data_IF_423081914460
#
_entry.id   IF_423081914460
#
_cell.length_a   1.000
_cell.length_b   1.000
_cell.length_c   1.000
_cell.angle_alpha   90.00
_cell.angle_beta   90.00
_cell.angle_gamma   90.00
#
_symmetry.space_group_name_H-M   'P 1'
#
loop_
_entity.id
_entity.type
_entity.pdbx_description
1 polymer ?
#
# COMPACT_ATOMS: atom_id res chain seq x y z
N UNK A 1 7.93 -23.43 -19.71
CA UNK A 1 8.28 -22.03 -19.53
C UNK A 1 9.28 -21.47 -20.71
N UNK A 2 9.38 -20.62 -21.19
CA UNK A 2 10.15 -20.39 -21.56
C UNK A 2 11.09 -18.80 -21.16
N UNK A 3 12.33 -19.37 -20.40
CA UNK A 3 13.18 -18.76 -19.96
C UNK A 3 13.43 -17.59 -20.25
N UNK A 4 13.24 -16.73 -19.48
CA UNK A 4 13.34 -15.01 -19.85
C UNK A 4 15.18 -15.23 -20.19
N UNK A 5 15.51 -14.13 -21.06
CA UNK A 5 17.02 -13.69 -20.94
C UNK A 5 16.97 -12.07 -20.66
N UNK A 6 17.75 -11.60 -19.90
CA UNK A 6 18.62 -10.46 -19.78
C UNK A 6 18.91 -9.73 -21.11
N UNK A 7 18.32 -9.00 -21.76
CA UNK A 7 18.15 -8.35 -23.04
C UNK A 7 18.95 -7.18 -23.05
N UNK A 8 19.30 -5.95 -21.81
CA UNK A 8 20.28 -4.78 -21.51
C UNK A 8 20.07 -4.83 -20.13
N UNK A 9 21.25 -4.44 -19.28
CA UNK A 9 21.30 -3.33 -18.21
C UNK A 9 21.62 -1.98 -18.60
N UNK A 10 20.64 -1.16 -18.13
CA UNK A 10 20.72 0.41 -18.46
C UNK A 10 21.37 1.14 -17.05
N UNK A 11 21.94 1.49 -17.07
CA UNK A 11 22.96 2.64 -16.02
C UNK A 11 21.78 3.49 -15.90
N UNK A 12 21.25 4.65 -15.39
CA UNK A 12 20.21 5.69 -14.91
C UNK A 12 19.41 5.60 -15.20
N UNK A 13 17.89 6.61 -14.74
CA UNK A 13 17.04 6.43 -14.60
C UNK A 13 16.09 7.60 -15.81
N UNK A 14 16.51 8.49 -16.52
CA UNK A 14 16.03 9.27 -17.56
C UNK A 14 15.78 8.36 -18.41
N UNK A 15 14.54 8.79 -19.67
CA UNK A 15 13.93 7.95 -20.24
C UNK A 15 14.06 8.33 -21.61
N UNK A 16 15.08 9.78 -21.86
CA UNK A 16 15.90 9.63 -22.82
C UNK A 16 16.61 8.73 -23.36
N UNK A 17 17.77 8.67 -21.70
CA UNK A 17 19.15 7.98 -22.27
C UNK A 17 18.68 6.09 -22.30
N UNK A 18 17.14 6.23 -21.25
CA UNK A 18 16.78 4.67 -21.71
C UNK A 18 16.43 4.53 -23.40
N UNK A 19 15.85 4.96 -23.81
CA UNK A 19 14.93 5.01 -25.09
C UNK A 19 16.46 4.80 -25.80
N UNK A 20 17.77 6.16 -25.89
CA UNK A 20 18.92 5.85 -26.76
C UNK A 20 19.17 4.17 -26.73
N UNK A 21 19.28 3.66 -25.94
CA UNK A 21 19.55 2.35 -25.55
C UNK A 21 18.96 1.38 -26.04
N UNK A 22 17.33 1.91 -25.76
CA UNK A 22 16.54 0.49 -26.21
C UNK A 22 16.64 0.85 -28.36
N UNK A 23 16.92 1.91 -28.51
CA UNK A 23 16.67 2.08 -30.16
C UNK A 23 17.82 1.36 -31.01
N UNK A 24 18.62 0.80 -29.90
CA UNK A 24 19.89 0.00 -30.65
C UNK A 24 19.31 -1.47 -31.50
N UNK A 25 18.21 -1.66 -30.65
CA UNK A 25 17.11 -2.79 -30.64
C UNK A 25 16.20 -2.78 -32.14
N UNK A 26 16.82 -3.04 -33.19
CA UNK A 26 16.13 -3.19 -34.71
C UNK A 26 14.42 -2.86 -34.73
N UNK A 27 13.99 -1.45 -35.77
CA UNK A 27 12.58 -0.93 -35.33
C UNK A 27 11.60 -2.22 -35.80
N UNK A 28 12.21 -2.99 -36.59
CA UNK A 28 11.09 -4.42 -36.84
C UNK A 28 10.98 -5.43 -36.11
N UNK A 29 11.88 -5.53 -35.13
CA UNK A 29 12.13 -5.92 -33.38
C UNK A 29 11.14 -5.19 -32.49
N UNK A 30 10.96 -4.06 -32.61
CA UNK A 30 10.48 -3.05 -31.19
C UNK A 30 8.58 -3.45 -31.87
N UNK A 31 8.54 -3.25 -32.90
CA UNK A 31 7.42 -2.83 -33.47
C UNK A 31 6.24 -4.16 -33.12
N UNK A 32 7.29 -5.52 -33.00
CA UNK A 32 6.20 -6.97 -32.84
C UNK A 32 6.21 -7.42 -31.74
N UNK A 33 6.50 -6.12 -30.87
CA UNK A 33 6.69 -6.09 -28.92
C UNK A 33 4.99 -5.48 -28.94
N UNK A 34 4.52 -6.85 -28.34
CA UNK A 34 2.96 -6.32 -28.09
C UNK A 34 2.39 -6.24 -26.68
N UNK A 35 3.59 -6.42 -25.88
CA UNK A 35 3.06 -6.14 -24.22
C UNK A 35 4.29 -5.69 -23.41
N UNK A 36 4.46 -4.65 -22.99
CA UNK A 36 5.52 -3.97 -21.74
C UNK A 36 5.02 -4.29 -20.54
N UNK A 37 5.60 -4.99 -19.57
CA UNK A 37 4.78 -4.66 -18.08
C UNK A 37 6.03 -4.13 -17.28
N UNK A 38 5.60 -3.25 -16.78
CA UNK A 38 6.74 -2.09 -16.08
C UNK A 38 5.68 -1.82 -14.97
N UNK A 39 7.01 -1.36 -13.77
CA UNK A 39 6.38 -0.78 -12.48
C UNK A 39 5.59 0.71 -12.78
N UNK A 40 5.20 1.18 -11.87
CA UNK A 40 3.98 2.47 -12.21
C UNK A 40 5.40 3.86 -12.37
N UNK A 41 6.72 3.88 -12.72
CA UNK A 41 7.28 4.57 -13.10
C UNK A 41 6.88 5.76 -14.15
N UNK A 42 6.56 6.86 -14.19
CA UNK A 42 6.82 8.09 -14.88
C UNK A 42 7.28 8.11 -16.46
N UNK A 43 9.05 7.72 -15.71
CA UNK A 43 9.88 7.67 -16.61
C UNK A 43 10.06 6.40 -17.69
N UNK A 44 9.65 5.11 -16.90
CA UNK A 44 10.05 4.26 -17.53
C UNK A 44 8.59 3.90 -18.55
N UNK A 45 7.54 4.19 -18.39
CA UNK A 45 6.32 4.77 -19.14
C UNK A 45 6.54 5.50 -20.00
N UNK A 46 7.41 6.58 -20.48
CA UNK A 46 7.99 7.50 -21.54
C UNK A 46 8.36 7.02 -22.25
N UNK A 47 9.60 6.28 -21.46
CA UNK A 47 10.94 5.33 -22.22
C UNK A 47 10.54 4.42 -23.26
N UNK A 48 9.05 3.88 -22.70
CA UNK A 48 8.94 2.70 -23.44
C UNK A 48 7.78 3.22 -24.36
N UNK A 49 6.91 3.89 -24.23
CA UNK A 49 5.85 4.78 -25.41
C UNK A 49 6.78 5.23 -26.75
N UNK A 50 7.90 5.73 -26.21
CA UNK A 50 8.88 6.39 -27.18
C UNK A 50 9.96 4.77 -27.94
N UNK A 51 9.81 3.53 -27.29
CA UNK A 51 10.64 2.38 -27.86
C UNK A 51 9.84 2.01 -28.26
N UNK A 52 8.85 1.71 -28.25
CA UNK A 52 8.01 0.45 -28.27
C UNK A 52 6.04 1.33 -28.79
N UNK A 53 5.98 1.51 -30.10
CA UNK A 53 5.12 2.40 -30.00
C UNK A 53 3.67 1.35 -30.35
N UNK A 54 4.02 -0.23 -30.81
CA UNK A 54 2.88 -0.57 -30.70
C UNK A 54 2.34 -1.45 -29.53
N UNK A 55 3.37 -1.36 -28.51
CA UNK A 55 3.01 -2.12 -27.14
C UNK A 55 1.95 -1.70 -25.99
N UNK A 56 1.28 -2.73 -25.85
CA UNK A 56 0.73 -2.45 -24.60
C UNK A 56 1.38 -2.33 -23.50
N UNK A 57 1.33 -1.06 -22.74
CA UNK A 57 2.10 -1.19 -21.49
C UNK A 57 1.38 -1.43 -20.28
N UNK A 58 1.22 -2.11 -19.92
CA UNK A 58 0.83 -3.23 -18.41
C UNK A 58 1.45 -2.60 -17.27
N UNK A 59 1.10 -2.19 -16.54
CA UNK A 59 1.69 -1.91 -14.58
C UNK A 59 2.01 -3.71 -13.93
N UNK A 60 3.01 -3.55 -13.33
CA UNK A 60 3.40 -4.82 -12.66
C UNK A 60 2.53 -4.92 -11.36
N UNK A 61 2.28 -6.02 -11.61
CA UNK A 61 1.21 -6.69 -10.00
C UNK A 61 1.68 -6.29 -8.40
N UNK A 62 3.26 -6.29 -8.75
CA UNK A 62 3.72 -6.35 -7.51
C UNK A 62 3.87 -4.61 -6.96
N UNK A 63 4.11 -4.16 -7.98
CA UNK A 63 3.79 -2.50 -7.69
C UNK A 63 2.68 -2.08 -7.34
N UNK A 64 1.42 -2.46 -7.71
CA UNK A 64 0.07 -2.36 -7.91
C UNK A 64 -0.27 -2.71 -6.16
N UNK A 65 -0.19 -4.00 -5.89
CA UNK A 65 0.06 -4.54 -4.59
C UNK A 65 0.70 -3.73 -3.55
N UNK A 66 1.90 -3.55 -3.69
CA UNK A 66 2.31 -2.30 -2.94
C UNK A 66 1.69 -1.65 -2.46
N UNK A 67 1.50 -0.50 -3.63
CA UNK A 67 0.80 0.79 -3.30
C UNK A 67 -0.12 0.71 -2.68
N UNK A 68 -1.09 -0.49 -2.89
CA UNK A 68 -2.51 -0.85 -1.68
C UNK A 68 -2.26 -1.07 -0.70
N UNK A 69 -0.83 -1.89 -0.20
CA UNK A 69 -1.09 -2.08 0.79
C UNK A 69 -0.18 -0.55 1.50
N UNK A 70 0.74 -0.25 0.93
CA UNK A 70 1.31 1.36 1.54
C UNK A 70 0.25 2.45 1.87
N UNK A 71 -0.58 2.19 1.30
CA UNK A 71 -2.35 3.09 1.42
C UNK A 71 -3.15 2.85 2.73
N UNK A 72 -3.17 1.61 2.72
CA UNK A 72 -3.79 0.69 4.12
C UNK A 72 -3.08 1.14 5.06
N UNK A 73 -1.98 0.65 5.18
CA UNK A 73 -0.41 1.04 6.26
C UNK A 73 -0.89 2.60 6.60
N UNK A 74 -0.95 3.44 5.95
CA UNK A 74 -1.23 5.09 6.62
C UNK A 74 -2.54 5.07 6.39
N UNK A 75 -3.01 4.73 6.08
CA UNK A 75 -4.40 5.07 6.71
C UNK A 75 -4.55 4.29 8.07
N UNK A 76 -3.88 3.19 8.22
CA UNK A 76 -3.96 2.53 9.80
C UNK A 76 -3.13 3.65 11.06
N UNK A 77 -2.07 3.78 10.59
CA UNK A 77 -0.79 4.67 10.89
C UNK A 77 -2.07 6.21 11.42
N UNK A 78 -2.54 6.86 10.70
CA UNK A 78 -3.40 7.89 11.04
C UNK A 78 -3.92 7.59 12.02
N UNK A 79 -4.97 6.54 11.62
CA UNK A 79 -5.89 6.39 13.24
C UNK A 79 -5.45 5.71 13.93
N UNK A 80 -4.14 5.54 14.10
CA UNK A 80 -3.44 5.16 15.47
C UNK A 80 -3.29 6.21 15.86
N UNK A 81 -2.64 7.62 15.13
CA UNK A 81 -2.23 8.71 16.09
C UNK A 81 -3.95 9.29 16.56
N UNK A 82 -4.82 9.63 15.71
CA UNK A 82 -6.06 10.09 16.23
C UNK A 82 -6.36 9.30 17.49
N UNK A 83 -6.32 7.88 17.57
CA UNK A 83 -7.32 7.26 18.61
C UNK A 83 -6.03 7.42 19.81
N UNK A 84 -4.92 8.04 19.45
CA UNK A 84 -3.93 8.23 20.81
C UNK A 84 -3.85 9.79 21.49
N UNK A 85 -4.44 11.08 20.17
CA UNK A 85 -4.59 12.25 20.80
C UNK A 85 -5.81 12.02 21.48
N UNK A 86 -7.00 11.30 20.97
CA UNK A 86 -7.98 11.13 21.82
C UNK A 86 -8.03 10.87 23.29
N UNK A 87 -7.14 9.25 23.41
CA UNK A 87 -6.99 8.78 24.62
C UNK A 87 -6.32 9.93 25.45
N UNK A 88 -5.28 11.03 25.23
CA UNK A 88 -4.24 11.65 25.34
C UNK A 88 -5.28 13.09 26.24
N UNK A 89 -6.36 13.53 25.54
CA UNK A 89 -7.36 14.67 25.64
C UNK A 89 -8.17 14.10 26.62
N UNK A 90 -8.91 12.90 26.34
CA UNK A 90 -9.56 12.21 27.31
C UNK A 90 -8.57 11.85 28.54
N UNK A 91 -7.59 11.67 28.79
CA UNK A 91 -6.69 11.80 30.11
C UNK A 91 -6.54 13.31 30.91
N UNK A 92 -6.39 13.91 30.22
CA UNK A 92 -5.95 15.69 30.12
C UNK A 92 -7.50 15.70 30.66
N UNK A 93 -9.00 15.73 30.58
CA UNK A 93 -9.64 15.97 30.79
C UNK A 93 -10.65 15.43 32.35
N UNK A 94 -10.04 13.94 32.21
CA UNK A 94 -10.18 13.32 33.46
C UNK A 94 -9.20 13.92 34.81
N UNK A 95 -8.37 14.02 34.40
CA UNK A 95 -7.40 14.54 35.29
C UNK A 95 -7.72 15.99 35.95
N UNK A 96 -8.28 16.81 35.37
CA UNK A 96 -8.77 17.74 35.78
C UNK A 96 -10.08 17.58 36.74
N UNK A 97 -11.05 16.39 36.72
CA UNK A 97 -11.90 15.82 37.43
C UNK A 97 -11.83 15.33 38.43
N UNK A 98 -10.44 15.04 38.72
CA UNK A 98 -9.87 14.48 40.02
C UNK A 98 -10.24 12.60 39.85
N UNK A 99 -10.40 11.93 38.34
CA UNK A 99 -11.18 11.21 37.83
C UNK A 99 -9.85 10.44 37.08
N UNK A 100 -9.91 8.95 37.01
CA UNK A 100 -8.88 7.94 36.56
C UNK A 100 -9.53 7.70 35.43
N UNK A 101 -8.79 7.65 34.12
CA UNK A 101 -9.26 7.26 32.74
C UNK A 101 -8.82 5.91 32.50
N UNK A 102 -10.46 5.35 32.34
CA UNK A 102 -10.52 4.32 32.15
C UNK A 102 -10.47 4.04 30.45
N UNK A 103 -9.58 3.36 29.65
CA UNK A 103 -9.37 3.27 28.61
C UNK A 103 -10.78 2.31 28.07
N UNK A 104 -11.84 2.66 26.73
CA UNK A 104 -12.51 1.48 26.51
C UNK A 104 -12.36 0.57 25.75
N UNK A 105 -12.51 -0.95 26.55
CA UNK A 105 -11.79 -2.11 25.92
C UNK A 105 -12.68 -2.99 24.90
N UNK A 106 -12.48 -3.33 24.30
CA UNK A 106 -13.41 -4.32 23.21
C UNK A 106 -13.46 -5.87 23.58
N UNK A 107 -14.19 -6.32 23.58
CA UNK A 107 -14.47 -8.30 24.08
C UNK A 107 -13.37 -8.75 24.01
N UNK A 108 -12.43 -8.74 23.06
CA UNK A 108 -11.49 -9.60 22.88
C UNK A 108 -9.71 -8.68 23.64
N UNK A 109 -10.11 -7.80 24.47
CA UNK A 109 -9.39 -7.16 25.54
C UNK A 109 -8.76 -6.27 24.74
N UNK A 110 -8.20 -5.54 23.73
CA UNK A 110 -7.83 -4.84 23.00
C UNK A 110 -8.79 -3.01 23.54
N UNK A 111 -7.59 -2.39 23.52
CA UNK A 111 -8.23 -0.68 23.17
C UNK A 111 -8.09 -0.26 21.74
N UNK A 112 -8.63 0.49 21.40
CA UNK A 112 -8.60 1.31 20.03
C UNK A 112 -7.28 1.49 19.71
N UNK A 113 -6.33 1.76 20.22
CA UNK A 113 -4.54 2.06 20.36
C UNK A 113 -4.36 1.42 19.72
N UNK A 114 -5.14 -0.42 20.96
CA UNK A 114 -4.04 -2.11 20.48
C UNK A 114 -4.63 -2.23 19.09
N UNK A 115 -5.52 -2.12 19.13
CA UNK A 115 -6.09 -2.59 18.11
C UNK A 115 -5.27 -2.61 16.84
N UNK A 116 -5.24 -0.65 16.12
CA UNK A 116 -4.78 -0.33 15.68
C UNK A 116 -3.27 -0.68 15.15
N UNK A 117 -2.56 -0.81 16.58
CA UNK A 117 -1.55 -0.88 16.22
C UNK A 117 -1.11 -2.52 16.08
N UNK A 118 -1.65 -3.37 16.32
CA UNK A 118 -1.53 -4.81 16.45
C UNK A 118 -2.02 -5.37 15.19
N UNK A 119 -2.93 -4.48 14.32
CA UNK A 119 -3.12 -4.73 12.70
C UNK A 119 -2.29 -4.59 11.65
N UNK A 120 -1.10 -4.32 11.71
CA UNK A 120 -0.17 -3.99 11.16
C UNK A 120 0.10 -4.88 10.19
N UNK A 121 0.64 -6.21 10.78
CA UNK A 121 0.40 -7.57 9.83
C UNK A 121 -0.91 -8.20 9.02
N UNK A 122 -2.08 -7.98 9.92
CA UNK A 122 -3.30 -8.39 9.73
C UNK A 122 -3.57 -7.88 7.84
N UNK A 123 -3.65 -6.60 7.62
CA UNK A 123 -3.75 -6.33 6.78
C UNK A 123 -2.57 -6.75 5.01
N UNK A 124 -1.41 -7.43 5.39
CA UNK A 124 -1.09 -7.80 4.38
C UNK A 124 -0.52 -9.33 4.01
N UNK A 125 -1.75 -10.02 5.39
CA UNK A 125 -1.22 -11.64 5.49
C UNK A 125 -2.80 -12.07 4.95
N UNK A 126 -2.90 -12.74 3.85
CA UNK A 126 -3.76 -13.72 3.46
C UNK A 126 -4.56 -14.24 4.49
N UNK A 127 -6.51 -14.14 3.90
CA UNK A 127 -7.34 -14.25 4.95
C UNK A 127 -7.45 -16.04 5.61
N UNK A 128 -6.58 -16.55 4.87
CA UNK A 128 -6.67 -18.17 5.08
C UNK A 128 -5.75 -17.78 6.18
N UNK A 129 -4.48 -17.33 6.52
CA UNK A 129 -3.65 -18.07 7.36
C UNK A 129 -3.70 -16.60 8.36
N UNK A 130 -4.83 -16.65 8.76
CA UNK A 130 -5.47 -15.90 10.23
C UNK A 130 -5.73 -16.40 11.15
N UNK A 131 -5.20 -16.82 12.02
CA UNK A 131 -6.18 -17.25 13.29
C UNK A 131 -7.10 -17.09 14.06
N UNK A 132 -7.84 -17.67 14.79
CA UNK A 132 -9.54 -16.77 15.47
C UNK A 132 -9.26 -15.69 16.21
N UNK A 133 -8.03 -15.35 16.80
CA UNK A 133 -7.73 -14.04 17.41
C UNK A 133 -7.72 -13.01 16.28
N UNK A 134 -7.03 -13.14 15.53
CA UNK A 134 -6.39 -12.64 14.22
C UNK A 134 -7.61 -11.90 13.73
N UNK A 135 -8.63 -13.17 13.04
CA UNK A 135 -9.87 -12.61 12.46
C UNK A 135 -10.98 -11.73 12.77
N UNK A 136 -11.19 -12.13 14.22
CA UNK A 136 -11.80 -11.29 15.51
C UNK A 136 -11.01 -9.48 15.44
N UNK A 137 -9.84 -9.68 15.73
CA UNK A 137 -9.24 -8.50 15.32
C UNK A 137 -9.34 -7.41 14.13
N UNK A 138 -9.25 -8.06 13.56
CA UNK A 138 -9.27 -7.17 11.75
C UNK A 138 -10.81 -6.85 12.12
N UNK A 139 -11.89 -7.55 12.05
CA UNK A 139 -13.43 -6.92 12.40
C UNK A 139 -13.30 -6.02 13.12
N UNK A 140 -12.77 -5.25 13.98
CA UNK A 140 -13.20 -4.80 14.87
C UNK A 140 -11.99 -3.39 14.55
N UNK A 141 -10.93 -3.92 13.82
CA UNK A 141 -10.64 -2.84 12.77
C UNK A 141 -10.47 -2.44 12.04
N UNK A 142 -11.63 -2.81 11.12
CA UNK A 142 -12.41 -2.51 9.90
C UNK A 142 -13.77 -1.78 10.69
N UNK A 143 -14.20 -1.93 11.45
CA UNK A 143 -15.74 -1.38 11.88
C UNK A 143 -14.82 0.32 12.26
N UNK A 144 -13.85 0.48 13.04
CA UNK A 144 -13.21 1.36 13.66
C UNK A 144 -12.85 2.26 12.38
N UNK A 145 -12.39 2.00 11.38
CA UNK A 145 -11.98 2.47 10.07
C UNK A 145 -13.18 3.22 9.17
N UNK A 146 -14.04 2.24 9.28
CA UNK A 146 -15.80 2.66 8.78
C UNK A 146 -16.32 3.25 9.07
N UNK A 147 -16.72 3.62 10.92
CA UNK A 147 -17.43 4.85 11.71
C UNK A 147 -15.93 6.35 11.14
N UNK A 148 -15.28 6.31 11.41
CA UNK A 148 -14.72 7.05 10.88
C UNK A 148 -14.42 7.67 9.54
N UNK A 149 -14.74 7.27 8.98
CA UNK A 149 -15.44 7.51 7.39
C UNK A 149 -16.76 8.05 6.99
N UNK A 150 -17.48 8.15 7.88
CA UNK A 150 -18.80 8.93 7.90
C UNK A 150 -18.61 9.90 8.36
N UNK A 151 -19.06 11.25 7.38
CA UNK A 151 -18.78 12.97 8.22
C UNK A 151 -19.88 12.68 9.14
N UNK A 152 -19.35 13.37 10.73
CA UNK A 152 -20.29 13.70 11.27
C UNK A 152 -21.03 14.71 10.65
N UNK A 153 -22.33 14.65 10.46
CA UNK A 153 -23.55 15.63 10.09
C UNK A 153 -23.79 16.90 11.46
#
# INVERSE_FOLDING_TARGET
>A
MEQGAIVSIIAGTKAWEIAEILWLIPSELREQIEEITMDLSPTMRKAARFSFPNAALVADRFHMQKLALDALQELRIRFRWDALDEENRKKAETKATGKDYEPKVFENGDTRKQLLARSRYLLVKSAEKWTKSQKIRLRYSLTIIQTLRQPTT
#
